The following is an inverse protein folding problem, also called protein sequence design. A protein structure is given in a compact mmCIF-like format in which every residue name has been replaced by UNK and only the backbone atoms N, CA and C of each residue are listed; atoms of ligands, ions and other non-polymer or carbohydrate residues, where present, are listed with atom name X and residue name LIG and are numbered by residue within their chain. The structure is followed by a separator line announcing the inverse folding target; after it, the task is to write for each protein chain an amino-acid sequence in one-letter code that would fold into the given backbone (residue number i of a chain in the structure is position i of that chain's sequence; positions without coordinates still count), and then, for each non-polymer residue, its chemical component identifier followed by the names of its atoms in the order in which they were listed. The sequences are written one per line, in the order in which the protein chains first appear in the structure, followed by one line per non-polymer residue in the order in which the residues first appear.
data_IF_887425730814
#
_entry.id   IF_887425730814
#
_cell.length_a   1.000
_cell.length_b   1.000
_cell.length_c   1.000
_cell.angle_alpha   90.00
_cell.angle_beta   90.00
_cell.angle_gamma   90.00
#
_symmetry.space_group_name_H-M   'P 1'
#
loop_
_entity.id
_entity.type
_entity.pdbx_description
1 polymer ?
#
# COMPACT_ATOMS: atom_id res chain seq x y z
N UNK A 1 -37.43 1.47 12.63
CA UNK A 1 -36.68 1.83 11.96
C UNK A 1 -36.92 0.11 11.00
N UNK A 2 -36.63 0.32 9.54
CA UNK A 2 -36.47 -1.28 9.06
C UNK A 2 -34.98 -1.91 9.27
N UNK A 3 -35.24 -3.39 9.33
CA UNK A 3 -34.09 -3.91 10.04
C UNK A 3 -32.63 -3.62 8.64
N UNK A 4 -31.22 -3.08 8.51
CA UNK A 4 -30.98 -2.65 7.63
C UNK A 4 -29.39 -3.70 7.68
N UNK A 5 -29.20 -4.36 6.60
CA UNK A 5 -27.95 -5.02 5.92
C UNK A 5 -27.27 -4.32 5.36
N UNK A 6 -26.12 -4.48 6.09
CA UNK A 6 -24.77 -3.97 4.98
C UNK A 6 -23.58 -4.11 5.33
N UNK A 7 -23.07 -4.63 3.81
CA UNK A 7 -21.51 -4.67 3.57
C UNK A 7 -21.04 -4.57 3.55
N UNK A 8 -19.63 -4.50 4.52
CA UNK A 8 -18.27 -3.42 4.83
C UNK A 8 -17.25 -4.19 4.15
N UNK A 9 -16.27 -3.56 2.92
CA UNK A 9 -15.48 -3.60 2.19
C UNK A 9 -14.58 -2.71 1.66
N UNK A 10 -13.01 -2.92 1.90
CA UNK A 10 -11.98 -2.12 1.13
C UNK A 10 -10.81 -3.00 0.67
N UNK A 11 -9.96 -2.16 0.12
CA UNK A 11 -8.85 -2.51 -0.17
C UNK A 11 -8.99 -3.87 -1.13
N UNK A 12 -9.28 -3.76 -2.08
CA UNK A 12 -9.98 -4.23 -3.25
C UNK A 12 -8.80 -4.93 -4.86
N UNK A 13 -7.70 -3.50 -4.68
CA UNK A 13 -6.77 -3.27 -5.65
C UNK A 13 -6.96 -3.61 -6.65
N UNK A 14 -7.80 -3.61 -7.29
CA UNK A 14 -8.47 -4.31 -9.02
C UNK A 14 -7.21 -4.13 -10.06
N UNK A 15 -6.54 -5.09 -10.54
CA UNK A 15 -5.53 -5.24 -11.10
C UNK A 15 -4.38 -5.45 -10.91
N UNK A 16 -3.94 -5.55 -9.71
CA UNK A 16 -2.94 -5.81 -9.17
C UNK A 16 -2.42 -6.73 -9.54
N UNK A 17 -1.28 -7.36 -10.27
CA UNK A 17 -0.56 -8.03 -10.45
C UNK A 17 0.07 -8.95 -9.65
N UNK A 18 1.51 -10.20 -9.94
CA UNK A 18 2.09 -10.88 -9.48
C UNK A 18 3.09 -10.67 -10.20
N UNK A 19 4.29 -9.69 -10.14
CA UNK A 19 5.44 -9.76 -10.63
C UNK A 19 5.09 -9.69 -12.11
N UNK A 20 5.35 -9.96 -13.13
CA UNK A 20 4.83 -9.65 -14.85
C UNK A 20 3.39 -10.58 -14.84
N UNK A 21 2.81 -11.20 -13.83
CA UNK A 21 1.67 -12.46 -13.87
C UNK A 21 0.63 -11.38 -13.90
N UNK A 22 0.07 -11.57 -14.86
CA UNK A 22 -2.05 -10.77 -15.13
C UNK A 22 -2.59 -11.82 -14.12
N UNK A 23 -3.44 -10.55 -13.53
CA UNK A 23 -4.38 -11.84 -12.23
C UNK A 23 -5.52 -10.66 -12.50
N UNK A 24 -5.84 -10.22 -13.87
CA UNK A 24 -7.32 -10.33 -14.37
C UNK A 24 -8.37 -11.39 -14.10
N UNK A 25 -8.09 -12.82 -13.71
CA UNK A 25 -8.98 -13.49 -14.24
C UNK A 25 -9.57 -13.89 -12.84
N UNK A 26 -8.27 -13.61 -11.60
CA UNK A 26 -8.56 -14.01 -10.50
C UNK A 26 -9.63 -13.00 -9.80
N UNK A 27 -9.60 -11.49 -10.21
CA UNK A 27 -10.28 -11.05 -9.74
C UNK A 27 -11.84 -10.70 -10.32
N UNK A 28 -12.06 -10.85 -11.82
CA UNK A 28 -13.27 -11.40 -12.30
C UNK A 28 -13.93 -12.83 -11.22
N UNK A 29 -13.28 -13.95 -11.22
CA UNK A 29 -13.87 -14.95 -10.20
C UNK A 29 -14.28 -14.33 -8.80
N UNK A 30 -13.29 -13.16 -8.10
CA UNK A 30 -13.99 -12.76 -7.09
C UNK A 30 -15.01 -11.89 -7.09
N UNK A 31 -15.17 -11.09 -8.21
CA UNK A 31 -15.69 -9.91 -8.60
C UNK A 31 -17.36 -11.31 -8.39
N UNK A 32 -17.25 -12.49 -9.22
CA UNK A 32 -18.42 -13.23 -9.98
C UNK A 32 -19.04 -13.66 -7.81
N UNK A 33 -18.12 -14.58 -7.28
CA UNK A 33 -18.32 -15.02 -6.33
C UNK A 33 -18.48 -14.19 -5.08
N UNK A 34 -18.12 -12.59 -5.05
CA UNK A 34 -18.94 -11.16 -4.61
C UNK A 34 -20.26 -11.12 -5.00
N UNK A 35 -21.07 -11.19 -6.24
CA UNK A 35 -22.36 -10.89 -6.83
C UNK A 35 -23.09 -12.26 -5.84
N UNK A 36 -22.63 -13.39 -6.13
CA UNK A 36 -23.30 -14.71 -5.75
C UNK A 36 -23.59 -14.02 -3.86
N UNK A 37 -23.08 -13.89 -3.18
CA UNK A 37 -22.69 -13.63 -1.87
C UNK A 37 -23.60 -12.25 -2.03
N UNK A 38 -23.95 -11.52 -2.57
CA UNK A 38 -24.61 -10.45 -2.50
C UNK A 38 -26.22 -10.59 -2.65
N UNK A 39 -26.26 -11.81 -4.00
CA UNK A 39 -27.89 -12.09 -4.19
C UNK A 39 -28.35 -13.00 -2.70
N UNK A 40 -27.02 -14.60 -1.78
CA UNK A 40 -27.33 -15.20 -0.91
C UNK A 40 -27.77 -14.41 0.12
N UNK A 41 -27.09 -13.29 0.36
CA UNK A 41 -27.30 -12.38 1.76
C UNK A 41 -28.44 -11.25 1.72
N UNK A 42 -28.70 -10.75 0.41
CA UNK A 42 -29.33 -9.50 0.33
C UNK A 42 -28.97 -8.59 0.98
N UNK A 43 -28.00 -7.81 1.08
CA UNK A 43 -27.26 -6.29 2.02
C UNK A 43 -28.03 -5.27 1.37
N UNK A 44 -28.77 -4.66 1.76
CA UNK A 44 -29.70 -2.96 1.34
C UNK A 44 -28.36 -2.34 1.23
N UNK A 45 -27.30 -1.99 1.76
CA UNK A 45 -26.22 -1.32 1.03
C UNK A 45 -24.77 -1.57 1.02
N UNK A 46 -24.02 -1.58 0.44
CA UNK A 46 -22.43 -2.26 0.05
C UNK A 46 -21.58 -0.76 0.46
N UNK A 47 -20.51 -0.54 1.07
CA UNK A 47 -19.64 0.02 1.29
C UNK A 47 -17.99 -0.44 0.65
N UNK A 48 -17.80 0.65 0.15
CA UNK A 48 -16.41 0.32 -0.45
C UNK A 48 -15.79 1.60 0.02
N UNK A 49 -14.67 0.67 0.95
CA UNK A 49 -13.74 2.00 1.80
C UNK A 49 -12.31 2.37 0.98
N UNK A 50 -12.32 2.45 0.33
CA UNK A 50 -11.27 2.75 -0.64
C UNK A 50 -10.48 2.15 -0.93
N UNK A 51 -9.12 2.38 -2.26
CA UNK A 51 -8.55 0.90 -2.84
C UNK A 51 -9.14 0.01 -3.65
N UNK A 52 -10.20 0.32 -4.45
CA UNK A 52 -10.79 -0.03 -5.39
C UNK A 52 -9.88 -0.39 -6.47
N UNK A 53 -8.97 0.38 -7.19
CA UNK A 53 -7.80 0.09 -8.00
C UNK A 53 -6.46 -0.22 -7.21
N UNK A 54 -5.32 -0.58 -7.45
CA UNK A 54 -4.17 -1.03 -7.70
C UNK A 54 -3.17 0.24 -7.85
N UNK A 55 -3.73 0.52 -9.02
CA UNK A 55 -2.89 2.71 -9.62
C UNK A 55 -4.06 3.79 -9.43
N UNK A 56 -3.13 4.53 -9.34
CA UNK A 56 -4.60 6.07 -10.20
C UNK A 56 -5.10 5.87 -11.57
N UNK A 57 -4.11 5.16 -12.12
CA UNK A 57 -4.23 4.67 -13.91
C UNK A 57 -4.53 3.70 -14.23
N UNK A 58 -5.35 3.11 -13.65
CA UNK A 58 -5.68 2.18 -13.83
C UNK A 58 -6.27 1.27 -15.35
N UNK A 59 -5.73 -0.34 -15.54
CA UNK A 59 -5.69 -0.68 -17.13
C UNK A 59 -7.14 -0.84 -17.37
N UNK A 60 -7.46 -0.66 -18.63
CA UNK A 60 -9.15 -1.04 -19.23
C UNK A 60 -9.81 -2.64 -19.11
N UNK A 61 -8.87 -3.56 -18.64
CA UNK A 61 -9.59 -4.94 -17.95
C UNK A 61 -9.64 -4.90 -16.50
N UNK A 62 -9.19 -3.57 -15.83
CA UNK A 62 -9.82 -3.40 -14.54
C UNK A 62 -10.84 -2.29 -14.77
N UNK A 63 -10.59 -1.43 -14.98
CA UNK A 63 -11.78 -0.47 -15.43
C UNK A 63 -13.17 -1.13 -15.89
N UNK A 64 -12.90 -2.31 -16.58
CA UNK A 64 -14.56 -3.18 -17.02
C UNK A 64 -15.23 -3.96 -16.03
N UNK A 65 -13.66 -4.62 -15.05
CA UNK A 65 -14.36 -5.12 -13.91
C UNK A 65 -15.29 -4.47 -13.09
N UNK A 66 -14.64 -3.55 -12.70
CA UNK A 66 -15.63 -2.81 -11.81
C UNK A 66 -16.58 -1.70 -12.68
N UNK A 67 -16.50 -1.34 -13.64
CA UNK A 67 -17.56 -1.64 -14.09
C UNK A 67 -19.27 -2.41 -14.53
N UNK A 68 -18.64 -3.73 -14.85
CA UNK A 68 -19.33 -4.76 -14.83
C UNK A 68 -19.83 -5.32 -13.68
N UNK A 69 -19.34 -5.11 -12.29
CA UNK A 69 -19.57 -5.39 -11.12
C UNK A 69 -21.13 -4.44 -10.89
N UNK A 70 -20.29 -2.67 -10.73
CA UNK A 70 -21.40 -1.74 -10.50
C UNK A 70 -22.76 -2.11 -11.25
N UNK A 71 -22.48 -2.27 -12.87
CA UNK A 71 -23.99 -2.61 -13.60
C UNK A 71 -24.60 -4.11 -13.31
N UNK A 72 -23.88 -5.03 -12.44
CA UNK A 72 -24.47 -6.33 -11.77
C UNK A 72 -25.05 -5.75 -10.49
N UNK A 73 -24.76 -5.22 -9.43
CA UNK A 73 -25.01 -4.87 -8.50
C UNK A 73 -26.36 -4.37 -8.55
N UNK A 74 -26.69 -3.22 -9.81
CA UNK A 74 -27.61 -2.14 -10.36
C UNK A 74 -29.11 -2.88 -10.63
N UNK A 75 -28.76 -4.47 -10.89
CA UNK A 75 -29.41 -5.67 -11.15
C UNK A 75 -30.18 -6.34 -10.02
N UNK A 76 -29.61 -5.91 -8.72
CA UNK A 76 -30.17 -6.77 -7.49
C UNK A 76 -30.93 -6.13 -6.39
N UNK A 77 -31.64 -6.34 -5.25
CA UNK A 77 -31.43 -5.50 -4.55
C UNK A 77 -31.04 -4.99 -3.63
N UNK A 78 -29.75 -4.34 -3.45
CA UNK A 78 -28.79 -3.48 -3.14
C UNK A 78 -29.49 -1.93 -3.00
N UNK A 79 -29.98 -1.11 -2.52
CA UNK A 79 -30.41 -0.05 -2.71
C UNK A 79 -29.58 1.00 -3.14
N UNK A 80 -28.11 0.83 -1.85
CA UNK A 80 -27.16 1.45 -2.85
C UNK A 80 -25.48 1.19 -2.58
N UNK A 81 -24.89 1.33 -3.36
CA UNK A 81 -23.23 1.18 -3.25
C UNK A 81 -22.61 2.39 -2.75
N UNK A 82 -21.38 2.49 -2.16
CA UNK A 82 -21.54 4.13 -1.46
C UNK A 82 -20.24 3.64 -1.41
N UNK A 83 -18.87 4.47 -2.25
CA UNK A 83 -17.66 4.25 -2.60
C UNK A 83 -16.95 5.53 -2.37
N UNK A 84 -15.27 4.89 -2.03
CA UNK A 84 -14.75 5.93 -1.98
C UNK A 84 -13.33 5.95 -2.26
N UNK A 85 -12.60 6.94 -2.60
CA UNK A 85 -11.25 6.60 -3.56
C UNK A 85 -10.20 6.29 -2.10
N UNK A 86 -9.40 5.58 -1.67
CA UNK A 86 -8.03 5.02 -1.06
C UNK A 86 -7.01 5.98 -1.60
N UNK A 87 -6.03 5.50 -1.28
CA UNK A 87 -4.49 6.07 -1.25
C UNK A 87 -4.09 5.80 -2.75
N UNK A 88 -4.23 4.53 -3.04
CA UNK A 88 -4.10 4.20 -4.86
C UNK A 88 -5.09 4.73 -5.91
N UNK A 89 -6.17 4.98 -5.56
CA UNK A 89 -7.35 5.54 -6.52
C UNK A 89 -6.75 6.69 -6.75
N UNK A 90 -7.27 7.28 -8.12
CA UNK A 90 -7.86 8.68 -8.34
C UNK A 90 -9.18 9.14 -8.31
N UNK A 91 -9.31 9.62 -7.30
CA UNK A 91 -10.56 10.64 -6.80
C UNK A 91 -11.50 11.13 -8.12
N UNK A 92 -10.75 12.10 -8.57
CA UNK A 92 -10.94 12.49 -10.37
C UNK A 92 -11.72 11.66 -10.79
N UNK A 93 -10.99 10.08 -11.26
CA UNK A 93 -11.23 9.04 -12.34
C UNK A 93 -12.68 8.68 -11.55
N UNK A 94 -12.65 8.14 -10.45
CA UNK A 94 -13.83 7.11 -9.80
C UNK A 94 -15.03 8.32 -9.98
N UNK A 95 -14.46 9.60 -9.09
CA UNK A 95 -15.87 10.85 -9.39
C UNK A 95 -16.01 11.12 -10.82
N UNK A 96 -15.71 11.13 -12.23
CA UNK A 96 -15.62 11.30 -13.16
C UNK A 96 -17.25 11.05 -14.31
N UNK A 97 -17.42 9.86 -14.00
CA UNK A 97 -18.68 9.26 -14.44
C UNK A 97 -19.59 9.02 -13.21
N UNK A 98 -19.69 10.21 -11.93
CA UNK A 98 -20.74 10.56 -10.85
C UNK A 98 -22.31 9.99 -11.49
N UNK A 99 -22.45 10.78 -12.43
CA UNK A 99 -24.35 11.30 -12.54
C UNK A 99 -24.30 9.62 -13.27
N UNK A 100 -23.51 9.22 -14.15
CA UNK A 100 -24.02 7.50 -14.43
C UNK A 100 -24.29 6.90 -13.58
N UNK A 101 -23.07 6.90 -12.57
CA UNK A 101 -23.16 5.70 -11.67
C UNK A 101 -24.66 5.92 -10.58
N UNK A 102 -24.44 7.16 -10.46
CA UNK A 102 -25.79 7.62 -9.49
C UNK A 102 -27.32 6.77 -9.91
N UNK A 103 -27.29 6.67 -11.52
CA UNK A 103 -28.69 6.00 -11.99
C UNK A 103 -28.36 4.40 -11.93
N UNK A 104 -27.70 4.05 -11.28
CA UNK A 104 -27.21 2.86 -10.92
C UNK A 104 -27.33 2.37 -9.77
N UNK A 105 -27.78 3.15 -8.71
CA UNK A 105 -27.74 3.16 -7.24
C UNK A 105 -26.11 3.29 -6.77
N UNK A 106 -25.37 3.88 -7.46
CA UNK A 106 -23.91 3.61 -7.08
C UNK A 106 -23.38 5.22 -6.65
N UNK A 107 -23.07 5.75 -5.33
CA UNK A 107 -22.58 6.77 -4.96
C UNK A 107 -21.38 6.60 -4.73
N UNK A 108 -20.45 7.77 -5.53
CA UNK A 108 -19.43 7.79 -4.96
C UNK A 108 -19.11 9.31 -4.57
N UNK A 109 -17.97 9.08 -3.53
CA UNK A 109 -17.69 10.18 -2.39
C UNK A 109 -16.94 11.33 -3.67
N UNK A 110 -17.10 12.69 -3.68
CA UNK A 110 -16.43 13.39 -3.82
C UNK A 110 -15.13 13.76 -3.52
N UNK A 111 -14.82 14.86 -3.96
CA UNK A 111 -13.38 15.58 -3.32
C UNK A 111 -14.21 17.00 -2.01
N UNK A 112 -15.39 17.20 -2.08
CA UNK A 112 -15.92 18.31 -1.33
C UNK A 112 -15.88 17.53 -0.01
N UNK A 113 -16.56 18.03 1.49
CA UNK A 113 -16.98 17.80 2.27
C UNK A 113 -18.55 17.29 2.09
N UNK A 114 -19.43 18.14 1.39
CA UNK A 114 -20.99 18.12 1.10
C UNK A 114 -20.85 16.95 -0.47
N UNK A 115 -20.26 16.45 -0.95
CA UNK A 115 -19.78 15.69 -1.72
C UNK A 115 -19.84 14.35 -1.04
N UNK A 116 -19.51 14.11 0.33
CA UNK A 116 -19.34 12.74 0.97
C UNK A 116 -20.62 13.06 1.86
N UNK A 117 -21.22 13.53 1.86
CA UNK A 117 -22.52 13.18 3.08
C UNK A 117 -23.88 12.22 2.50
N UNK A 118 -24.09 11.06 2.44
CA UNK A 118 -25.08 10.24 1.70
C UNK A 118 -25.93 10.10 3.13
N UNK A 119 -26.89 10.18 2.34
CA UNK A 119 -27.86 9.73 3.10
C UNK A 119 -28.93 8.82 2.46
N UNK A 120 -29.24 7.52 2.53
CA UNK A 120 -30.18 6.55 2.12
C UNK A 120 -31.42 6.92 2.27
N UNK A 121 -32.46 6.65 1.36
CA UNK A 121 -33.88 6.87 1.73
C UNK A 121 -34.62 5.89 1.13
N UNK A 122 -35.70 5.93 1.49
CA UNK A 122 -36.90 4.45 1.30
C UNK A 122 -37.68 5.37 0.00
N UNK A 123 -38.46 4.73 -0.52
CA UNK A 123 -39.70 5.14 -1.44
C UNK A 123 -40.10 6.64 -1.21
N UNK A 124 -40.77 6.78 -0.01
CA UNK A 124 -41.49 7.76 0.17
C UNK A 124 -40.42 8.71 0.78
N UNK A 125 -39.11 8.83 0.59
CA UNK A 125 -37.63 9.69 0.69
C UNK A 125 -37.64 9.52 2.52
N UNK A 126 -38.21 8.64 3.06
CA UNK A 126 -37.83 8.99 4.60
C UNK A 126 -36.53 8.53 4.94
N UNK A 127 -35.63 9.26 5.68
CA UNK A 127 -34.30 8.95 5.86
C UNK A 127 -33.94 6.96 6.47
N UNK A 128 -33.58 6.39 6.04
CA UNK A 128 -32.66 5.13 6.34
C UNK A 128 -31.71 4.94 6.86
N UNK A 129 -30.46 5.61 6.58
CA UNK A 129 -29.20 5.40 6.77
C UNK A 129 -28.09 7.12 6.63
N UNK A 130 -27.58 7.33 7.47
CA UNK A 130 -26.48 8.21 7.02
C UNK A 130 -24.98 7.74 7.12
N UNK A 131 -24.19 8.06 5.87
CA UNK A 131 -22.90 8.10 5.79
C UNK A 131 -21.72 8.82 5.49
N UNK A 132 -21.27 9.16 5.98
CA UNK A 132 -19.74 10.47 6.42
C UNK A 132 -19.06 9.00 5.34
N UNK A 133 -19.06 9.67 4.01
CA UNK A 133 -18.42 8.63 2.64
C UNK A 133 -16.93 9.35 2.31
N UNK A 134 -16.08 9.26 3.36
CA UNK A 134 -14.82 10.28 3.45
C UNK A 134 -13.73 9.22 2.61
N UNK A 135 -13.10 10.16 1.53
CA UNK A 135 -12.57 9.21 1.15
C UNK A 135 -10.82 9.36 1.64
N UNK A 136 -10.04 9.20 0.96
CA UNK A 136 -8.78 8.95 1.85
C UNK A 136 -8.06 10.39 2.03
N UNK A 137 -7.89 10.84 3.12
CA UNK A 137 -7.58 12.57 3.41
C UNK A 137 -5.78 12.58 2.86
N UNK A 138 -5.58 13.48 2.37
CA UNK A 138 -4.17 13.67 2.80
C UNK A 138 -3.37 14.69 3.70
N UNK A 139 -2.14 14.79 4.02
CA UNK A 139 -1.88 15.78 4.83
C UNK A 139 -2.63 17.17 4.26
N UNK A 140 -2.10 17.59 3.21
CA UNK A 140 -2.01 18.79 2.17
C UNK A 140 -3.76 19.55 2.66
N UNK A 141 -4.71 18.63 2.32
CA UNK A 141 -6.06 18.89 2.34
C UNK A 141 -6.61 19.61 3.53
N UNK A 142 -6.07 18.62 4.49
CA UNK A 142 -6.68 19.19 5.96
C UNK A 142 -5.50 19.44 7.01
N UNK A 143 -4.43 19.37 7.10
CA UNK A 143 -3.40 20.02 8.44
C UNK A 143 -3.83 21.92 8.25
N UNK A 144 -4.12 22.39 6.91
CA UNK A 144 -3.47 24.07 7.04
C UNK A 144 -2.46 24.35 7.76
N UNK A 145 -0.84 24.86 7.20
CA UNK A 145 0.09 25.06 8.15
C UNK A 145 1.03 25.59 6.69
N UNK A 146 2.40 26.36 7.82
CA UNK A 146 3.33 26.32 7.45
C UNK A 146 4.97 25.41 7.42
N UNK A 147 5.55 25.88 6.93
CA UNK A 147 6.46 24.98 6.68
C UNK A 147 7.64 24.99 7.93
N UNK A 148 7.32 25.87 8.66
CA UNK A 148 8.32 25.77 10.01
C UNK A 148 7.94 25.26 11.03
N UNK A 149 6.97 23.80 10.84
CA UNK A 149 5.85 23.72 12.31
C UNK A 149 7.04 22.23 12.50
N UNK A 150 7.05 22.16 13.85
CA UNK A 150 7.90 20.40 14.22
C UNK A 150 6.81 19.23 14.21
N UNK A 151 7.95 18.44 14.05
CA UNK A 151 6.85 17.33 13.71
C UNK A 151 5.48 16.88 14.46
N UNK A 152 5.72 16.93 15.41
CA UNK A 152 4.78 16.77 16.53
C UNK A 152 3.61 18.19 16.34
N UNK A 153 3.63 18.82 16.24
CA UNK A 153 2.94 19.85 16.00
C UNK A 153 2.01 19.68 14.22
N UNK A 154 2.56 19.31 13.65
CA UNK A 154 2.23 18.64 12.18
C UNK A 154 1.47 17.74 12.54
N UNK A 155 1.63 16.42 13.31
CA UNK A 155 0.81 15.58 13.54
C UNK A 155 -0.53 15.88 13.95
N UNK A 156 -0.22 16.49 15.44
CA UNK A 156 -1.74 16.84 15.78
C UNK A 156 -2.45 17.65 15.47
N UNK A 157 -2.41 19.12 14.12
CA UNK A 157 -2.86 19.46 13.13
C UNK A 157 -3.45 18.70 11.93
N UNK A 158 -2.41 17.84 11.84
CA UNK A 158 -2.96 16.68 10.73
C UNK A 158 -4.49 15.99 11.75
N UNK A 159 -4.60 15.55 13.10
CA UNK A 159 -5.46 15.05 13.47
C UNK A 159 -6.51 15.41 13.57
N UNK A 160 -6.50 17.30 13.86
CA UNK A 160 -7.21 18.12 14.45
C UNK A 160 -8.04 18.04 13.05
N UNK A 161 -7.58 18.79 12.01
CA UNK A 161 -7.82 18.63 10.49
C UNK A 161 -9.05 17.25 10.07
N UNK A 162 -8.46 16.33 10.05
CA UNK A 162 -9.33 14.89 9.51
C UNK A 162 -10.63 15.39 10.56
N UNK A 163 -10.52 15.24 12.27
CA UNK A 163 -11.48 15.40 13.44
C UNK A 163 -12.74 16.82 12.56
N UNK A 164 -12.04 17.79 12.03
CA UNK A 164 -12.67 18.63 11.77
C UNK A 164 -13.43 18.75 10.16
N UNK A 165 -12.71 17.75 9.37
CA UNK A 165 -13.77 17.43 7.93
C UNK A 165 -14.62 16.52 8.19
N UNK A 166 -13.90 15.27 9.34
CA UNK A 166 -15.78 14.21 9.54
C UNK A 166 -16.47 15.49 10.67
N UNK A 167 -16.43 16.08 11.36
CA UNK A 167 -17.26 16.87 12.06
C UNK A 167 -18.22 17.43 11.18
N UNK A 168 -17.43 18.57 9.82
CA UNK A 168 -18.00 19.40 8.90
C UNK A 168 -18.92 18.12 7.76
N UNK A 169 -18.10 17.13 7.44
CA UNK A 169 -19.22 16.53 6.70
C UNK A 169 -20.81 15.67 7.45
N UNK A 170 -20.32 15.84 8.58
CA UNK A 170 -21.67 15.50 9.92
C UNK A 170 -22.36 16.40 9.74
N UNK A 171 -22.04 17.59 10.06
CA UNK A 171 -22.91 19.25 9.65
C UNK A 171 -23.78 18.72 8.19
N UNK A 172 -23.58 18.33 7.23
CA UNK A 172 -24.16 18.15 6.02
C UNK A 172 -24.83 17.14 5.99
N UNK A 173 -24.74 15.84 7.20
CA UNK A 173 -25.57 15.02 7.09
C UNK A 173 -27.07 15.23 8.01
N UNK A 174 -26.67 15.99 9.14
CA UNK A 174 -27.67 16.89 10.01
C UNK A 174 -28.72 17.82 9.28
N UNK A 175 -28.23 18.69 8.36
CA UNK A 175 -28.93 19.33 7.27
C UNK A 175 -29.76 18.36 6.67
N UNK A 176 -29.13 17.39 5.92
CA UNK A 176 -30.01 16.22 5.48
C UNK A 176 -30.65 15.24 6.10
N UNK A 177 -30.40 15.26 7.29
CA UNK A 177 -31.51 14.29 8.03
C UNK A 177 -32.53 15.11 8.67
N UNK A 178 -32.84 16.49 8.85
CA UNK A 178 -33.81 17.10 9.03
C UNK A 178 -34.57 17.09 10.44
N UNK A 179 -33.52 16.09 11.58
CA UNK A 179 -33.61 15.69 12.97
C UNK A 179 -34.10 14.33 12.42
N UNK A 180 -33.97 13.44 11.50
CA UNK A 180 -34.56 12.26 11.53
C UNK A 180 -33.08 11.36 12.50
N UNK A 181 -33.75 10.35 12.73
CA UNK A 181 -32.97 9.63 14.09
C UNK A 181 -32.24 8.36 13.35
N UNK A 182 -31.44 8.16 12.57
CA UNK A 182 -31.24 6.56 11.90
C UNK A 182 -29.86 6.30 12.14
N UNK A 183 -29.04 5.05 12.22
CA UNK A 183 -27.73 4.97 12.28
C UNK A 183 -26.89 5.89 10.92
N UNK A 184 -25.67 6.22 12.15
CA UNK A 184 -24.67 6.70 11.47
C UNK A 184 -23.08 5.70 11.34
N UNK A 185 -22.89 5.93 9.73
CA UNK A 185 -21.57 5.47 9.87
C UNK A 185 -20.49 6.68 9.44
N UNK A 186 -19.33 6.00 9.85
CA UNK A 186 -18.77 6.97 9.41
C UNK A 186 -17.57 5.94 8.08
N UNK A 187 -17.22 6.61 6.86
CA UNK A 187 -15.99 5.81 5.69
C UNK A 187 -14.60 6.28 6.21
N UNK A 188 -14.04 5.79 6.42
CA UNK A 188 -12.40 6.29 6.58
C UNK A 188 -11.12 5.47 5.46
N UNK A 189 -10.62 5.48 5.01
CA UNK A 189 -9.32 5.14 4.65
C UNK A 189 -7.74 6.01 4.84
N UNK A 190 -7.08 5.30 5.96
CA UNK A 190 -6.07 5.96 6.73
C UNK A 190 -6.04 5.13 7.77
N UNK A 191 -4.59 5.46 8.33
CA UNK A 191 -3.92 4.60 9.50
C UNK A 191 -4.56 5.15 10.85
N UNK A 192 -5.28 4.22 11.61
CA UNK A 192 -5.66 4.56 12.73
C UNK A 192 -4.71 3.75 13.85
N UNK A 193 -3.92 4.20 14.65
CA UNK A 193 -2.84 3.92 16.32
C UNK A 193 -3.97 2.87 17.02
N UNK A 194 -2.96 2.25 17.24
CA UNK A 194 -3.01 0.84 18.16
C UNK A 194 -3.65 -0.57 16.60
N UNK A 195 -3.73 -0.08 15.62
CA UNK A 195 -4.20 -1.25 14.34
C UNK A 195 -2.21 -2.03 14.22
N UNK A 196 -2.94 -3.60 13.70
CA UNK A 196 -2.01 -3.93 13.51
C UNK A 196 -1.87 -4.46 11.92
N UNK A 197 -0.83 -3.87 11.09
CA UNK A 197 -0.50 -4.04 9.85
C UNK A 197 -0.73 -5.64 9.53
N UNK A 198 0.05 -6.67 10.17
CA UNK A 198 -0.12 -8.20 10.30
C UNK A 198 -0.52 -8.91 11.21
N UNK A 199 -1.12 -9.87 10.97
CA UNK A 199 -1.92 -10.64 12.21
C UNK A 199 -0.95 -10.60 13.76
N UNK A 200 0.28 -11.01 13.42
CA UNK A 200 1.30 -11.13 14.37
C UNK A 200 1.94 -10.05 14.65
N UNK A 201 1.87 -8.90 14.24
CA UNK A 201 1.85 -7.28 14.73
C UNK A 201 1.40 -7.32 16.10
N UNK A 202 2.43 -7.23 17.04
CA UNK A 202 2.44 -6.36 18.46
C UNK A 202 1.61 -4.79 18.28
N UNK A 203 0.19 -4.39 18.39
CA UNK A 203 0.23 -3.45 18.21
C UNK A 203 0.65 -2.27 19.39
N UNK A 204 0.92 -2.42 20.81
CA UNK A 204 1.78 -1.83 21.69
C UNK A 204 3.07 -1.86 21.33
N UNK A 205 4.03 -2.16 20.74
CA UNK A 205 5.60 -2.11 20.54
C UNK A 205 4.84 -0.79 18.85
N UNK A 206 5.57 0.27 19.06
CA UNK A 206 5.67 0.68 17.77
C UNK A 206 5.99 0.33 16.73
N UNK A 207 5.46 -0.08 15.88
CA UNK A 207 6.04 -0.36 14.69
C UNK A 207 7.12 0.75 14.38
N UNK A 208 8.41 0.78 14.15
CA UNK A 208 9.41 2.15 13.85
C UNK A 208 8.87 3.16 12.76
N UNK A 209 7.39 2.67 12.01
CA UNK A 209 6.67 3.13 11.23
C UNK A 209 5.54 3.98 12.31
N UNK A 210 5.79 4.98 12.75
CA UNK A 210 4.84 5.95 13.02
C UNK A 210 4.59 6.79 11.56
N UNK A 211 5.01 5.96 10.67
CA UNK A 211 4.95 6.10 9.10
C UNK A 211 5.04 5.20 8.40
N UNK A 212 3.84 4.74 7.95
CA UNK A 212 4.13 4.05 6.75
C UNK A 212 4.33 4.67 5.38
N UNK A 213 5.88 4.66 5.19
CA UNK A 213 6.51 5.49 4.42
C UNK A 213 6.12 7.23 5.31
N UNK A 214 5.63 7.89 4.06
CA UNK A 214 5.31 9.54 4.20
C UNK A 214 4.00 9.77 4.60
N UNK A 215 3.12 9.02 5.01
CA UNK A 215 1.55 8.70 5.41
C UNK A 215 1.59 8.81 7.49
N UNK A 216 0.79 10.38 7.57
CA UNK A 216 0.50 9.83 8.71
C UNK A 216 -0.52 9.53 9.54
N UNK A 217 -0.29 8.94 10.89
CA UNK A 217 -1.43 8.22 11.57
C UNK A 217 -2.55 9.63 12.21
N UNK A 218 -3.39 9.05 12.79
CA UNK A 218 -4.34 9.88 13.90
C UNK A 218 -4.91 8.41 15.06
N UNK A 219 -6.09 8.81 15.59
CA UNK A 219 -6.17 8.06 16.80
C UNK A 219 -7.55 8.03 16.63
N UNK A 220 -8.27 7.35 16.91
CA UNK A 220 -9.99 6.94 16.99
C UNK A 220 -10.48 8.04 17.06
N UNK A 221 -9.89 9.18 18.26
CA UNK A 221 -10.41 10.65 18.66
C UNK A 221 -10.28 11.16 17.03
N UNK A 222 -10.14 11.31 16.04
CA UNK A 222 -10.56 12.04 15.17
C UNK A 222 -11.35 11.51 14.41
N UNK A 223 -12.14 10.76 14.70
CA UNK A 223 -13.70 10.31 14.46
C UNK A 223 -14.75 11.16 15.14
N UNK A 224 -14.37 11.24 16.46
CA UNK A 224 -15.63 11.73 17.21
C UNK A 224 -16.18 10.87 17.35
N UNK A 225 -17.73 10.76 18.18
CA UNK A 225 -18.29 10.13 18.80
C UNK A 225 -20.02 9.63 18.26
N UNK A 226 -20.34 10.38 17.02
CA UNK A 226 -21.55 10.52 16.90
C UNK A 226 -21.68 9.43 15.67
N UNK A 227 -20.80 8.45 16.03
CA UNK A 227 -21.14 7.18 14.74
C UNK A 227 -21.28 6.38 15.53
N UNK A 228 -22.98 5.08 14.65
CA UNK A 228 -23.18 3.66 15.44
C UNK A 228 -22.17 2.91 14.71
N UNK A 229 -20.97 3.01 13.69
CA UNK A 229 -19.84 2.53 13.47
C UNK A 229 -19.01 3.00 12.41
N UNK A 230 -17.48 3.02 12.49
CA UNK A 230 -16.79 3.02 11.65
C UNK A 230 -16.08 2.67 10.58
N UNK A 231 -16.17 1.88 9.70
CA UNK A 231 -15.64 1.70 8.29
C UNK A 231 -14.70 1.95 7.55
N UNK A 232 -13.39 1.12 8.42
CA UNK A 232 -12.08 1.60 7.87
C UNK A 232 -11.10 0.28 6.52
N UNK A 233 -10.93 1.19 5.59
CA UNK A 233 -9.88 0.64 4.45
C UNK A 233 -8.65 1.00 5.23
N UNK A 234 -7.92 0.97 4.30
CA UNK A 234 -6.01 0.93 3.98
C UNK A 234 -5.14 -0.11 4.72
N UNK A 235 -6.13 -0.99 5.64
CA UNK A 235 -4.96 -2.02 6.55
C UNK A 235 -5.67 -3.12 5.74
N UNK A 236 -4.72 -4.26 4.73
CA UNK A 236 -4.95 -5.04 4.05
C UNK A 236 -5.29 -6.12 5.64
N UNK A 237 -5.16 -6.32 6.48
CA UNK A 237 -5.27 -7.13 8.04
C UNK A 237 -6.85 -6.81 8.14
N UNK A 238 -7.89 -7.90 8.52
CA UNK A 238 -9.15 -7.09 8.83
C UNK A 238 -9.10 -7.47 10.23
N UNK A 239 -9.25 -6.47 11.06
CA UNK A 239 -9.35 -6.07 12.29
C UNK A 239 -10.47 -5.14 12.72
N UNK A 240 -10.70 -5.66 14.64
CA UNK A 240 -11.77 -4.64 14.99
C UNK A 240 -10.26 -3.73 15.83
N UNK A 241 -10.76 -2.30 15.26
CA UNK A 241 -9.70 -1.16 16.25
C UNK A 241 -10.76 -1.19 17.76
N UNK A 242 -9.46 -0.52 18.77
CA UNK A 242 -10.08 -0.43 19.68
C UNK A 242 -10.22 1.08 19.93
N UNK A 243 -11.40 1.13 20.02
CA UNK A 243 -12.11 2.51 20.45
C UNK A 243 -13.47 2.53 20.92
N UNK A 244 -14.00 3.83 21.22
CA UNK A 244 -15.42 3.79 21.66
C UNK A 244 -16.44 3.56 21.33
N UNK A 245 -16.46 3.89 19.88
CA UNK A 245 -17.44 3.55 18.64
C UNK A 245 -16.79 1.91 17.99
N UNK A 246 -17.37 1.17 17.66
CA UNK A 246 -17.30 0.15 17.08
C UNK A 246 -16.90 0.37 15.55
N UNK A 247 -15.32 0.49 15.21
CA UNK A 247 -14.55 0.48 13.81
C UNK A 247 -13.80 -0.68 13.90
N UNK A 248 -13.73 -0.80 12.57
CA UNK A 248 -12.94 -1.88 12.07
C UNK A 248 -12.49 -1.44 10.50
N UNK A 249 -11.46 -2.34 10.51
CA UNK A 249 -10.87 -2.23 8.73
C UNK A 249 -11.28 -3.84 8.74
N UNK A 250 -12.09 -3.65 7.22
CA UNK A 250 -12.61 -4.49 6.56
C UNK A 250 -11.01 -5.74 5.73
N UNK A 251 -10.29 -5.12 5.80
CA UNK A 251 -9.20 -5.69 5.18
C UNK A 251 -9.10 -6.44 3.20
N UNK A 252 -7.99 -6.61 2.91
CA UNK A 252 -8.02 -6.89 1.47
C UNK A 252 -9.09 -7.86 1.41
N UNK A 253 -10.47 -8.22 0.38
CA UNK A 253 -10.79 -9.62 0.48
C UNK A 253 -10.18 -10.35 -0.56
N UNK A 254 -9.29 -10.31 -1.30
CA UNK A 254 -8.35 -11.15 -2.18
C UNK A 254 -6.72 -11.23 -1.35
N UNK A 255 -6.15 -11.79 -1.53
CA UNK A 255 -5.01 -12.06 -1.27
C UNK A 255 -3.76 -11.41 -2.57
N UNK A 256 -3.10 -10.41 -1.91
CA UNK A 256 -2.30 -9.39 -2.72
C UNK A 256 -1.49 -9.95 -3.19
N UNK A 257 -0.41 -10.24 -2.17
CA UNK A 257 0.72 -11.11 -1.80
C UNK A 257 0.83 -12.24 -0.77
N UNK A 258 2.66 -13.06 -1.23
CA UNK A 258 2.83 -14.27 -0.44
C UNK A 258 2.81 -13.77 1.07
N UNK A 259 2.64 -12.04 1.36
CA UNK A 259 2.39 -11.47 3.47
C UNK A 259 1.17 -11.83 3.54
N UNK A 260 0.07 -11.94 2.96
CA UNK A 260 -1.40 -12.03 3.38
C UNK A 260 -1.73 -13.86 3.39
N UNK A 261 -0.63 -14.83 3.26
CA UNK A 261 -0.75 -16.48 3.63
C UNK A 261 -1.52 -16.02 4.81
N UNK A 262 -1.36 -15.92 5.94
CA UNK A 262 -1.60 -15.95 7.59
C UNK A 262 -3.10 -15.31 7.48
N UNK A 263 -3.35 -14.14 6.53
CA UNK A 263 -4.20 -13.25 6.78
C UNK A 263 -5.85 -13.89 5.98
N UNK A 264 -6.86 -13.16 7.26
CA UNK A 264 -7.98 -14.04 7.10
C UNK A 264 -9.02 -12.86 5.90
N UNK A 265 -9.58 -13.48 4.73
CA UNK A 265 -10.00 -12.68 4.06
C UNK A 265 -11.36 -12.78 4.38
N UNK A 266 -12.22 -12.19 3.97
CA UNK A 266 -13.81 -11.42 4.29
C UNK A 266 -14.57 -10.60 3.83
N UNK A 267 -16.18 -10.73 3.84
CA UNK A 267 -16.35 -9.05 3.88
C UNK A 267 -17.21 -9.06 5.52
N UNK A 268 -17.46 -8.05 5.87
CA UNK A 268 -18.04 -7.60 6.80
C UNK A 268 -19.59 -7.28 6.98
N UNK A 269 -20.07 -8.13 7.24
CA UNK A 269 -21.74 -7.91 7.31
C UNK A 269 -22.28 -7.27 8.42
N UNK A 270 -22.43 -6.03 8.46
CA UNK A 270 -23.06 -5.10 9.11
C UNK A 270 -24.97 -5.38 9.58
N UNK A 271 -25.09 -5.54 10.47
CA UNK A 271 -26.80 -5.92 10.59
C UNK A 271 -27.41 -4.43 11.98
N UNK A 272 -28.39 -3.54 11.56
CA UNK A 272 -29.35 -3.19 12.59
C UNK A 272 -30.16 -3.19 12.45
N UNK A 273 -30.90 -3.72 13.58
CA UNK A 273 -31.61 -3.73 14.18
C UNK A 273 -32.34 -2.95 14.02
N UNK A 274 -34.41 -3.30 14.49
CA UNK A 274 -35.65 -1.61 14.54
C UNK A 274 -35.59 -1.30 15.72
N UNK A 275 -34.83 -1.42 16.75
CA UNK A 275 -34.61 -1.26 18.23
C UNK A 275 -32.96 0.00 17.84
N UNK A 276 -31.87 0.09 16.50
CA UNK A 276 -31.01 0.54 16.34
C UNK A 276 -29.71 -0.17 16.87
N UNK A 277 -30.19 -1.34 17.44
CA UNK A 277 -28.38 -2.49 18.18
C UNK A 277 -27.86 -2.71 16.65
N UNK A 278 -26.55 -2.94 16.87
CA UNK A 278 -25.98 -2.80 15.66
C UNK A 278 -25.08 -4.36 16.06
N UNK A 279 -25.09 -5.27 15.22
CA UNK A 279 -24.30 -6.32 15.12
C UNK A 279 -23.37 -6.65 13.66
N UNK A 280 -22.61 -7.42 13.71
CA UNK A 280 -21.43 -8.31 12.75
C UNK A 280 -21.48 -9.42 12.54
N UNK A 281 -21.22 -10.02 11.38
CA UNK A 281 -20.58 -11.27 10.60
C UNK A 281 -19.58 -11.25 10.03
N UNK A 282 -18.52 -11.90 10.13
CA UNK A 282 -17.51 -11.79 8.73
C UNK A 282 -17.60 -13.15 7.95
N UNK A 283 -18.05 -12.38 6.86
CA UNK A 283 -18.58 -13.45 5.86
C UNK A 283 -17.15 -13.62 4.82
N UNK A 284 -16.69 -15.18 4.81
CA UNK A 284 -15.41 -15.46 4.29
C UNK A 284 -15.59 -15.73 2.63
N UNK A 285 -13.66 -14.80 2.16
CA UNK A 285 -14.02 -14.66 0.24
C UNK A 285 -13.46 -15.94 0.47
N UNK A 286 -13.93 -16.75 -0.51
CA UNK A 286 -12.59 -17.81 -1.12
C UNK A 286 -11.99 -17.32 -2.05
N UNK A 287 -10.78 -17.78 -1.79
CA UNK A 287 -9.66 -17.17 -2.69
C UNK A 287 -9.53 -17.93 -3.95
N UNK A 288 -9.02 -17.00 -4.70
CA UNK A 288 -9.27 -17.83 -6.81
C UNK A 288 -8.51 -17.88 -6.72
N UNK A 289 -7.43 -17.98 -5.98
CA UNK A 289 -5.97 -19.35 -5.96
C UNK A 289 -5.09 -19.42 -4.31
N UNK A 290 -5.02 -19.74 -4.09
CA UNK A 290 -4.05 -20.32 -3.01
C UNK A 290 -2.68 -19.75 -3.63
N UNK A 291 -1.64 -19.03 -2.23
CA UNK A 291 -0.20 -18.70 -2.46
C UNK A 291 0.21 -19.24 -1.52
N UNK A 292 1.23 -19.92 -1.91
CA UNK A 292 2.08 -21.13 -1.31
C UNK A 292 3.59 -20.77 -1.02
N UNK A 293 4.59 -21.18 -0.21
CA UNK A 293 5.70 -20.80 -0.28
C UNK A 293 6.33 -22.38 0.35
N UNK A 294 7.65 -22.78 -0.35
CA UNK A 294 8.20 -23.49 -0.26
C UNK A 294 9.52 -24.04 -0.40
N UNK A 295 10.26 -24.45 0.71
CA UNK A 295 11.25 -24.45 1.11
C UNK A 295 12.27 -25.19 1.26
N UNK A 296 13.52 -25.74 0.26
CA UNK A 296 14.43 -26.85 0.67
C UNK A 296 15.40 -27.56 -0.65
N UNK A 297 15.56 -28.73 -0.59
CA UNK A 297 16.13 -28.95 -1.52
C UNK A 297 15.77 -29.02 -2.87
N UNK A 298 15.99 -29.47 -3.93
CA UNK A 298 15.63 -29.20 -5.25
C UNK A 298 14.57 -30.48 -5.43
N UNK A 299 14.46 -31.87 -4.91
CA UNK A 299 13.91 -32.75 -4.83
C UNK A 299 12.85 -32.44 -4.00
N UNK A 300 13.17 -31.73 -2.69
CA UNK A 300 11.75 -31.08 -1.66
C UNK A 300 10.92 -30.19 -2.86
N UNK A 301 11.41 -29.67 -3.28
CA UNK A 301 10.83 -28.13 -4.23
C UNK A 301 9.84 -28.76 -5.00
N UNK A 302 10.19 -29.78 -5.87
CA UNK A 302 9.67 -30.50 -6.34
C UNK A 302 8.23 -30.82 -5.71
N UNK A 303 8.27 -32.12 -5.33
CA UNK A 303 7.56 -32.81 -4.39
C UNK A 303 6.56 -31.54 -4.15
N UNK A 304 6.97 -30.70 -3.14
CA UNK A 304 5.95 -30.20 -2.77
C UNK A 304 5.29 -28.96 -3.75
N UNK A 305 5.88 -28.50 -4.69
CA UNK A 305 4.89 -28.07 -5.86
C UNK A 305 4.28 -28.61 -6.48
N UNK A 306 4.42 -30.01 -6.86
CA UNK A 306 3.63 -31.11 -6.97
C UNK A 306 2.39 -31.15 -6.82
N UNK A 307 2.78 -31.30 -4.99
CA UNK A 307 1.33 -31.27 -3.87
C UNK A 307 0.65 -30.21 -3.84
N UNK A 308 0.90 -29.08 -3.77
CA UNK A 308 0.48 -27.89 -4.42
C UNK A 308 -0.27 -28.10 -5.50
N UNK A 309 0.16 -28.47 -6.81
CA UNK A 309 -0.97 -28.29 -7.55
C UNK A 309 -1.84 -29.47 -7.66
N UNK A 310 -1.37 -30.72 -7.04
CA UNK A 310 -2.33 -31.30 -6.35
C UNK A 310 -3.47 -31.30 -5.68
N UNK A 311 -3.30 -30.29 -5.14
CA UNK A 311 -4.82 -29.83 -3.51
C UNK A 311 -5.09 -28.72 -4.16
N UNK A 312 -4.51 -27.66 -4.66
CA UNK A 312 -5.14 -26.56 -5.41
C UNK A 312 -5.48 -26.25 -6.92
N UNK A 313 -6.11 -25.42 -7.18
CA UNK A 313 -6.50 -25.17 -8.23
C UNK A 313 -5.84 -23.92 -8.93
N UNK A 314 -4.35 -23.90 -9.48
CA UNK A 314 -3.40 -23.51 -10.35
C UNK A 314 -3.13 -22.28 -8.98
N UNK A 315 -2.26 -22.49 -8.27
CA UNK A 315 -1.67 -22.03 -6.68
C UNK A 315 -0.63 -20.76 -7.21
N UNK A 316 -0.44 -20.30 -6.69
CA UNK A 316 0.86 -19.31 -6.67
C UNK A 316 1.80 -19.67 -6.05
N UNK A 317 3.09 -20.36 -6.37
CA UNK A 317 4.43 -20.45 -5.21
C UNK A 317 5.42 -19.56 -5.79
N UNK A 318 5.97 -19.30 -4.72
CA UNK A 318 7.04 -19.38 -4.12
C UNK A 318 8.22 -20.03 -3.96
N UNK A 319 9.29 -20.49 -4.60
CA UNK A 319 10.15 -21.57 -4.08
C UNK A 319 11.25 -21.00 -4.10
N UNK A 320 12.09 -21.54 -2.34
CA UNK A 320 13.69 -20.81 -1.73
C UNK A 320 14.13 -22.55 -1.72
N UNK A 321 15.57 -22.11 -2.73
CA UNK A 321 16.44 -23.26 -2.55
C UNK A 321 17.65 -23.10 -1.05
N UNK A 322 17.51 -23.86 0.15
CA UNK A 322 18.15 -24.02 1.00
C UNK A 322 19.26 -24.87 1.05
N UNK A 323 19.41 -25.71 0.05
CA UNK A 323 20.93 -26.39 -0.23
C UNK A 323 21.90 -25.75 -0.66
N UNK A 324 22.75 -26.43 -0.37
CA UNK A 324 24.31 -26.41 -1.32
C UNK A 324 24.26 -26.60 -2.96
N UNK A 325 23.08 -27.33 -3.37
CA UNK A 325 22.60 -28.10 -4.68
C UNK A 325 23.32 -26.63 -5.65
N UNK A 326 24.23 -27.25 -6.88
CA UNK A 326 24.33 -26.55 -7.92
C UNK A 326 23.51 -26.83 -9.20
N UNK A 327 21.88 -26.16 -9.26
CA UNK A 327 20.84 -26.64 -10.19
C UNK A 327 21.21 -25.40 -11.54
N UNK A 328 21.58 -25.95 -12.83
CA UNK A 328 21.78 -25.20 -13.50
C UNK A 328 19.86 -24.50 -13.95
N UNK A 329 19.97 -23.51 -14.24
CA UNK A 329 18.92 -22.98 -14.89
C UNK A 329 17.71 -23.21 -13.60
N UNK A 330 18.04 -23.60 -12.50
CA UNK A 330 17.41 -23.34 -11.20
C UNK A 330 15.84 -22.76 -11.20
N UNK A 331 15.50 -21.65 -11.63
CA UNK A 331 14.44 -21.03 -12.28
C UNK A 331 13.62 -21.52 -13.02
N UNK A 332 14.07 -22.04 -14.29
CA UNK A 332 13.31 -22.61 -15.62
C UNK A 332 13.10 -23.99 -15.01
N UNK A 333 13.83 -24.30 -14.55
CA UNK A 333 13.37 -25.87 -14.03
C UNK A 333 11.89 -26.11 -13.31
N UNK A 334 12.43 -25.33 -12.17
CA UNK A 334 10.73 -25.12 -11.20
C UNK A 334 9.82 -24.56 -12.13
N UNK A 335 9.80 -23.62 -12.72
CA UNK A 335 8.91 -22.80 -13.58
C UNK A 335 8.27 -24.36 -14.18
N UNK A 336 9.00 -24.84 -15.11
CA UNK A 336 8.63 -25.75 -16.42
C UNK A 336 8.38 -27.05 -15.43
N UNK A 337 8.71 -27.77 -14.06
CA UNK A 337 7.86 -28.23 -13.29
C UNK A 337 6.58 -27.87 -12.76
N UNK A 338 6.81 -27.07 -12.77
CA UNK A 338 5.31 -26.04 -12.23
C UNK A 338 3.76 -26.31 -13.17
N UNK A 339 4.52 -25.74 -13.98
CA UNK A 339 3.39 -26.12 -14.97
C UNK A 339 3.10 -26.91 -15.92
N UNK A 340 3.92 -28.31 -15.58
CA UNK A 340 3.49 -29.32 -15.76
C UNK A 340 2.36 -30.16 -14.86
N UNK A 341 2.59 -29.60 -13.66
CA UNK A 341 1.70 -29.99 -12.04
C UNK A 341 0.15 -28.68 -11.96
N UNK A 342 -0.06 -27.68 -12.71
CA UNK A 342 -0.72 -26.92 -13.05
C UNK A 342 -0.86 -26.00 -12.15
N UNK A 343 0.63 -25.73 -11.40
CA UNK A 343 1.44 -24.94 -10.91
C UNK A 343 1.80 -23.66 -11.13
N UNK A 344 1.83 -22.34 -10.98
CA UNK A 344 2.56 -21.39 -11.45
C UNK A 344 3.46 -20.21 -10.09
N UNK A 345 4.83 -20.48 -10.88
CA UNK A 345 6.05 -20.47 -9.75
C UNK A 345 6.32 -18.47 -10.32
N UNK A 346 5.94 -18.56 -9.44
CA UNK A 346 5.88 -16.74 -9.08
C UNK A 346 7.17 -15.90 -8.92
N UNK A 347 8.07 -17.14 -8.50
CA UNK A 347 9.41 -16.33 -8.15
C UNK A 347 10.02 -18.09 -6.84
N UNK A 348 11.84 -17.95 -7.21
CA UNK A 348 12.52 -18.28 -7.16
C UNK A 348 13.77 -17.99 -6.64
N UNK A 349 13.89 -18.51 -5.42
CA UNK A 349 15.43 -17.93 -4.73
C UNK A 349 16.49 -18.76 -4.51
N UNK A 350 17.53 -18.51 -4.79
CA UNK A 350 18.62 -19.41 -4.24
C UNK A 350 19.01 -18.65 -2.52
N UNK A 351 19.23 -19.00 -1.87
CA UNK A 351 19.30 -18.78 -0.71
C UNK A 351 20.75 -18.11 -0.01
N UNK A 352 21.64 -19.41 -0.71
CA UNK A 352 23.26 -19.59 -0.57
C UNK A 352 23.83 -18.50 -1.54
N UNK A 353 22.92 -18.25 -2.84
CA UNK A 353 23.58 -17.43 -3.98
C UNK A 353 23.11 -16.09 -3.12
N UNK A 354 22.23 -15.90 -2.92
CA UNK A 354 21.15 -14.51 -2.10
C UNK A 354 22.83 -14.04 -0.61
N UNK A 355 22.89 -15.23 0.03
CA UNK A 355 23.64 -14.51 1.05
C UNK A 355 25.16 -15.09 0.71
N UNK A 356 25.49 -15.30 -0.54
CA UNK A 356 27.06 -15.01 -0.72
C UNK A 356 27.06 -13.63 -1.61
N UNK A 357 26.00 -12.77 -2.29
CA UNK A 357 26.04 -11.54 -3.04
C UNK A 357 25.84 -10.75 -1.48
N UNK A 358 25.51 -10.64 -0.47
CA UNK A 358 25.10 -10.13 0.94
C UNK A 358 26.54 -10.04 1.56
N UNK A 359 27.50 -11.24 1.56
CA UNK A 359 28.89 -11.17 2.13
C UNK A 359 29.61 -10.65 1.40
N UNK A 360 29.70 -10.82 0.03
CA UNK A 360 30.76 -10.00 -1.17
C UNK A 360 30.07 -8.40 -0.98
N UNK A 361 28.60 -8.10 -0.73
CA UNK A 361 28.53 -6.88 -0.79
C UNK A 361 28.94 -6.09 0.92
N UNK A 362 28.88 -6.48 1.79
CA UNK A 362 29.20 -6.27 3.15
C UNK A 362 30.84 -6.62 3.21
N UNK A 363 31.54 -7.25 2.59
CA UNK A 363 32.63 -7.42 2.43
C UNK A 363 33.49 -5.91 1.59
N UNK A 364 32.67 -5.66 0.61
CA UNK A 364 33.00 -4.71 -0.38
C UNK A 364 33.39 -3.71 0.33
N UNK A 365 34.45 -2.91 0.15
CA UNK A 365 34.91 -1.63 0.52
C UNK A 365 34.20 -0.01 -0.15
N UNK A 366 34.23 0.27 1.20
CA UNK A 366 33.27 1.82 0.90
C UNK A 366 34.17 2.47 -0.48
N UNK A 367 33.81 3.12 -1.76
CA UNK A 367 34.77 4.17 -2.08
C UNK A 367 35.24 4.90 -1.82
N UNK A 368 35.05 5.43 -0.25
CA UNK A 368 35.65 6.12 0.33
C UNK A 368 37.28 5.36 1.20
N UNK A 369 37.01 4.13 1.23
CA UNK A 369 37.94 3.46 2.19
C UNK A 369 39.24 2.58 0.85
N UNK A 370 38.55 3.13 -0.31
CA UNK A 370 39.57 2.69 -1.17
C UNK A 370 40.29 3.65 -1.66
N UNK A 371 41.64 3.18 -1.56
CA UNK A 371 43.02 4.17 -2.16
C UNK A 371 43.21 3.56 -3.52
N UNK A 372 43.75 4.65 -4.28
CA UNK A 372 44.13 4.12 -6.16
C UNK A 372 45.48 3.27 -5.98
N UNK A 373 46.38 3.07 -5.02
CA UNK A 373 46.88 1.77 -4.71
C UNK A 373 46.25 0.12 -4.39
N UNK A 374 45.01 0.47 -3.74
CA UNK A 374 44.14 -0.67 -3.29
C UNK A 374 43.48 -0.99 -4.30
N UNK A 375 42.75 -0.33 -5.25
CA UNK A 375 42.23 -0.54 -6.58
C UNK A 375 42.83 -1.17 -7.45
N UNK A 376 44.14 -0.42 -7.74
CA UNK A 376 45.10 -1.32 -8.74
C UNK A 376 45.80 -2.85 -8.30
N UNK A 377 45.52 -2.75 -6.87
CA UNK A 377 46.61 -4.24 -6.09
C UNK A 377 44.98 -4.96 -6.74
N UNK A 378 43.79 -4.71 -6.45
CA UNK A 378 42.84 -5.72 -6.39
C UNK A 378 42.21 -6.28 -8.13
N UNK A 379 43.03 -4.93 -8.97
CA UNK A 379 42.81 -5.31 -10.40
C UNK A 379 43.82 -6.03 -10.96
N UNK A 380 45.08 -6.02 -10.47
CA UNK A 380 46.54 -6.96 -10.69
C UNK A 380 46.14 -8.67 -10.19
N UNK A 381 45.69 -8.15 -8.94
CA UNK A 381 45.01 -10.16 -8.50
C UNK A 381 43.80 -10.72 -9.09
N UNK A 382 43.11 -9.82 -9.80
CA UNK A 382 42.46 -10.26 -10.64
C UNK A 382 42.59 -10.80 -12.31
N UNK A 383 43.64 -9.67 -12.55
CA UNK A 383 44.37 -9.98 -13.84
C UNK A 383 45.03 -11.16 -13.80
N UNK A 384 46.07 -11.71 -13.03
CA UNK A 384 47.03 -12.65 -13.00
C UNK A 384 46.57 -13.78 -11.97
N UNK A 385 46.47 -15.18 -12.80
CA UNK A 385 45.99 -16.25 -12.65
C UNK A 385 46.92 -16.94 -11.22
N UNK A 386 47.52 -16.35 -10.82
CA UNK A 386 48.78 -16.42 -9.45
C UNK A 386 49.05 -15.71 -9.08
N UNK A 387 48.87 -15.48 -7.67
CA UNK A 387 49.28 -14.50 -6.78
C UNK A 387 50.72 -13.64 -6.51
N UNK A 388 51.78 -15.08 -6.63
CA UNK A 388 52.80 -14.35 -6.95
C UNK A 388 53.31 -13.48 -8.19
N UNK A 389 52.64 -13.71 -9.06
CA UNK A 389 52.68 -12.77 -10.59
C UNK A 389 51.59 -11.68 -10.25
N UNK A 390 50.53 -10.87 -10.10
CA UNK A 390 50.25 -10.45 -9.10
C UNK A 390 50.82 -9.47 -8.05
N UNK A 391 51.63 -9.99 -7.10
CA UNK A 391 52.31 -8.94 -6.57
C UNK A 391 53.82 -8.66 -7.24
N UNK A 392 54.27 -9.82 -7.82
CA UNK A 392 55.56 -9.41 -8.98
C UNK A 392 55.28 -7.90 -9.83
N UNK A 393 53.92 -7.81 -10.52
CA UNK A 393 53.58 -7.15 -11.35
C UNK A 393 53.15 -5.85 -10.68
N UNK A 394 52.75 -5.78 -9.35
CA UNK A 394 52.23 -4.66 -8.34
C UNK A 394 53.50 -4.06 -8.23
N UNK A 395 54.60 -4.74 -7.40
CA UNK A 395 56.06 -3.99 -7.34
C UNK A 395 57.12 -3.15 -8.49
N UNK A 396 56.34 -3.72 -9.68
CA UNK A 396 57.10 -3.53 -10.83
C UNK A 396 56.32 -2.22 -11.42
N UNK A 397 55.15 -1.98 -11.19
CA UNK A 397 53.47 -1.13 -11.54
C UNK A 397 53.78 -0.17 -11.07
N UNK A 398 53.71 -0.43 -9.06
CA UNK A 398 53.36 0.49 -8.60
C UNK A 398 53.77 2.12 -8.78
N UNK A 399 55.48 2.14 -8.99
CA UNK A 399 55.77 3.35 -9.22
C UNK A 399 55.75 4.12 -10.44
N UNK A 400 54.99 3.66 -11.02
CA UNK A 400 54.52 4.10 -12.30
C UNK A 400 52.93 4.68 -11.94
N UNK A 401 52.34 4.16 -11.47
CA UNK A 401 51.20 4.51 -11.25
C UNK A 401 50.93 6.06 -10.13
N UNK A 402 52.09 5.63 -8.97
CA UNK A 402 52.35 6.56 -8.52
C UNK A 402 52.80 8.05 -9.31
N UNK A 403 53.63 8.17 -10.03
CA UNK A 403 54.04 9.13 -10.92
C UNK A 403 52.62 9.65 -11.41
N UNK A 404 52.01 8.94 -12.42
CA UNK A 404 50.46 9.28 -13.05
C UNK A 404 49.87 9.83 -12.05
N UNK A 405 49.51 9.57 -10.77
CA UNK A 405 48.82 9.67 -10.01
C UNK A 405 49.45 11.37 -9.42
N UNK A 406 50.47 11.10 -9.28
CA UNK A 406 50.81 12.86 -8.78
C UNK A 406 51.07 13.96 -9.69
N UNK A 407 51.10 13.15 -11.38
CA UNK A 407 51.16 13.99 -12.23
C UNK A 407 49.40 15.03 -12.46
N UNK A 408 48.64 13.73 -12.12
CA UNK A 408 47.12 13.82 -12.27
C UNK A 408 46.74 15.57 -10.90
N UNK A 409 46.89 15.14 -9.93
CA UNK A 409 47.16 15.85 -8.52
C UNK A 409 47.94 17.29 -8.53
N UNK A 410 48.78 17.52 -9.41
CA UNK A 410 49.62 18.39 -10.00
C UNK A 410 48.87 19.39 -10.92
N UNK A 411 48.02 18.80 -12.03
CA UNK A 411 47.05 19.73 -12.98
C UNK A 411 45.64 20.30 -12.24
N UNK A 412 45.57 19.50 -10.70
CA UNK A 412 44.41 19.78 -9.85
C UNK A 412 44.66 21.08 -9.09
N UNK A 413 46.06 21.88 -8.39
CA UNK A 413 46.02 22.30 -7.46
C UNK A 413 45.46 23.53 -8.38
N UNK A 414 45.41 24.78 -8.06
CA UNK A 414 44.68 26.10 -8.64
C UNK A 414 46.06 26.85 -8.35
N UNK A 415 46.61 27.45 -9.62
CA UNK A 415 47.94 28.31 -9.55
C UNK A 415 47.65 29.55 -8.64
N UNK A 416 48.35 29.71 -7.23
CA UNK A 416 47.89 31.16 -6.20
C UNK A 416 48.99 31.71 -7.09
N UNK A 417 49.30 32.99 -8.07
CA UNK A 417 49.88 33.80 -8.45
C UNK A 417 49.97 35.23 -7.27
N UNK A 418 51.61 35.46 -6.61
CA UNK A 418 51.62 36.58 -6.11
C UNK A 418 51.01 37.33 -6.33
N UNK A 419 50.25 38.62 -6.22
CA UNK A 419 50.25 40.21 -6.10
C UNK A 419 50.59 41.10 -4.72
N UNK A 420 51.11 40.96 -3.82
CA UNK A 420 52.25 41.93 -3.15
C UNK A 420 52.67 42.82 -3.88
N UNK A 421 51.44 44.10 -3.46
CA UNK A 421 52.33 45.51 -3.54
C UNK A 421 50.94 46.40 -2.81
N UNK A 422 51.22 47.37 -1.99
CA UNK A 422 50.21 48.01 -0.92
C UNK A 422 49.95 49.33 -1.64
N UNK A 423 48.57 50.19 -1.44
CA UNK A 423 48.82 51.35 -2.03
C UNK A 423 47.43 51.78 -0.71
N UNK A 424 47.73 52.22 0.01
CA UNK A 424 46.92 53.40 0.85
C UNK A 424 46.59 54.12 0.09
N UNK A 425 45.25 55.10 -0.56
CA UNK A 425 44.74 56.01 -0.06
C UNK A 425 43.48 56.89 0.42
N UNK A 426 43.16 56.82 1.18
CA UNK A 426 41.75 57.78 1.76
C UNK A 426 41.81 58.86 0.84
N UNK A 427 41.20 59.13 0.14
CA UNK A 427 39.95 60.34 0.03
C UNK A 427 38.44 60.32 0.34
N UNK A 428 38.25 61.03 1.40
CA UNK A 428 36.56 61.62 2.24
C UNK A 428 36.05 62.15 1.24
N UNK A 429 34.66 62.19 0.95
CA UNK A 429 33.49 62.84 1.01
C UNK A 429 31.88 62.44 0.43
N UNK A 430 31.21 62.61 2.22
CA UNK A 430 30.74 62.87 2.32
C UNK A 430 29.42 63.14 1.39
N UNK A 431 28.33 62.14 2.09
CA UNK A 431 26.88 63.19 1.47
C UNK A 431 25.85 62.70 3.08
N UNK A 432 25.45 63.39 3.57
CA UNK A 432 24.15 63.94 4.36
C UNK A 432 23.19 63.18 4.20
N UNK A 433 21.89 63.04 5.04
CA UNK A 433 21.13 61.83 5.20
C UNK A 433 19.64 63.06 5.23
N UNK A 434 18.89 62.35 4.53
CA UNK A 434 17.20 62.97 4.65
C UNK A 434 16.54 61.37 4.20
#
# INVERSE_FOLDING_TARGET
MPKLRIFHSADWHIGKGLGTIDRTDDFRVFIRDFLELVEKRRPDVILLAGDIFDTSMPANSAQRLYYDMIRALSGTSVMATVITAGNHDSQRFLEAPRALLETMNCFVAGESPESQAFVLRDDAGEPLLAVAAVPFLREGDVRGGSIDDTDATRAARFESGVRKHYDTVNGFLDEALDGARVPRIAMGHLFVTGSRLRPDDDPTTPNESAYVGSLRNVTADAFGTDWDYVALGHIHNSQTVKAQIPMRYSGSPVSLSYSHIPYRHHIVELTFDETGGMTFEELPVRQPREFVRVSGTFEELRADIAEAGATHEKPFVEATLTSDECVPDLAGELTAWGEAHGVIVTAVRNQQAARKYEEDELNAPSLDDLTPESVFKSFLEERFETREGADDAYRKLMPLLDEAVEEVRIETRPAIESADTPNQEKNTAEEVPA
#
